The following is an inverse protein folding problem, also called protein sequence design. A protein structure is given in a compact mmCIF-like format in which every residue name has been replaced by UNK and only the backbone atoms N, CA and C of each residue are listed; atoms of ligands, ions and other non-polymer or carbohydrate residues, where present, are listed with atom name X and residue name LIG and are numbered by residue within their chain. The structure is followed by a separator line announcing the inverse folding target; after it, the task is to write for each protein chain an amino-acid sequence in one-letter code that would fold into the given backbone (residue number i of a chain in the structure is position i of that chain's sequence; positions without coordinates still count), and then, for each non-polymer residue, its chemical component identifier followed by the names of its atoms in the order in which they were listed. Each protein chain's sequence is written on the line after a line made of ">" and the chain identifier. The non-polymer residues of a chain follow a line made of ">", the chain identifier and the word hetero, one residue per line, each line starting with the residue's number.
data_IF_144644647234
#
_entry.id   IF_144644647234
#
_cell.length_a   1.000
_cell.length_b   1.000
_cell.length_c   1.000
_cell.angle_alpha   90.00
_cell.angle_beta   90.00
_cell.angle_gamma   90.00
#
_symmetry.space_group_name_H-M   'P 1'
#
loop_
_entity.id
_entity.type
_entity.pdbx_description
1 polymer ?
#
# COMPACT_ATOMS: atom_id res chain seq x y z
N UNK A 1 -12.32 19.70 16.86
CA UNK A 1 -11.47 19.29 17.00
C UNK A 1 -9.98 20.10 17.65
N UNK A 2 -9.48 19.38 18.66
CA UNK A 2 -8.87 20.05 19.95
C UNK A 2 -7.42 20.58 19.26
N UNK A 3 -7.18 22.07 19.58
CA UNK A 3 -6.19 23.13 18.83
C UNK A 3 -4.81 21.88 19.48
N UNK A 4 -4.82 20.65 19.10
CA UNK A 4 -3.26 20.26 19.52
C UNK A 4 -2.61 21.12 18.65
N UNK A 5 -1.19 20.43 19.42
CA UNK A 5 -0.28 21.50 18.46
C UNK A 5 -0.25 21.21 17.31
N UNK A 6 0.30 21.05 15.52
CA UNK A 6 0.69 20.36 14.68
C UNK A 6 1.65 19.75 14.59
N UNK A 7 2.56 19.82 15.71
CA UNK A 7 3.42 19.23 16.18
C UNK A 7 3.38 17.64 16.73
N UNK A 8 2.13 18.00 17.91
CA UNK A 8 1.72 16.94 18.51
C UNK A 8 0.94 15.70 17.66
N UNK A 9 0.27 16.84 16.59
CA UNK A 9 -0.45 15.51 15.63
C UNK A 9 0.99 14.61 14.68
N UNK A 10 1.57 15.38 14.07
CA UNK A 10 2.50 15.16 13.67
C UNK A 10 3.23 13.81 14.47
N UNK A 11 3.56 14.29 16.17
CA UNK A 11 4.17 12.90 16.84
C UNK A 11 3.20 11.68 16.90
N UNK A 12 1.67 12.09 17.28
CA UNK A 12 0.58 10.94 17.37
C UNK A 12 0.67 10.49 16.11
N UNK A 13 0.19 10.75 15.06
CA UNK A 13 0.89 9.90 13.69
C UNK A 13 2.11 8.93 13.49
N UNK A 14 2.95 9.54 14.11
CA UNK A 14 4.59 8.85 13.99
C UNK A 14 4.57 7.79 14.72
N UNK A 15 3.57 7.82 15.83
CA UNK A 15 3.81 6.69 17.07
C UNK A 15 2.87 6.19 17.02
N UNK A 16 1.32 6.39 16.24
CA UNK A 16 0.74 5.39 16.19
C UNK A 16 0.69 4.99 14.40
N UNK A 17 0.21 5.75 13.94
CA UNK A 17 0.13 4.76 12.45
C UNK A 17 1.09 4.38 11.83
N UNK A 18 2.31 5.43 11.99
CA UNK A 18 3.31 4.73 11.04
C UNK A 18 3.84 4.00 12.42
N UNK A 19 4.06 3.36 12.99
CA UNK A 19 4.54 2.98 14.05
C UNK A 19 6.42 3.02 14.41
N UNK A 20 6.31 4.42 14.74
CA UNK A 20 8.19 4.67 14.94
C UNK A 20 7.70 4.67 16.66
N UNK A 21 8.95 4.00 17.49
CA UNK A 21 9.00 4.03 18.78
C UNK A 21 9.60 5.57 18.83
N UNK A 22 8.64 6.33 20.40
CA UNK A 22 9.01 7.72 20.61
C UNK A 22 10.12 8.50 20.49
N UNK A 23 11.06 7.87 20.77
CA UNK A 23 12.50 7.99 20.51
C UNK A 23 12.58 8.44 19.07
N UNK A 24 12.12 7.90 18.33
CA UNK A 24 12.29 8.12 16.50
C UNK A 24 11.68 9.45 15.82
N UNK A 25 10.20 9.26 16.50
CA UNK A 25 9.67 10.13 16.27
C UNK A 25 10.11 11.85 16.65
N UNK A 26 10.70 11.83 17.94
CA UNK A 26 11.44 13.15 18.14
C UNK A 26 12.28 13.74 17.65
N UNK A 27 13.29 12.45 17.45
CA UNK A 27 14.66 12.83 16.53
C UNK A 27 14.54 13.37 14.72
N UNK A 28 13.07 12.50 14.60
CA UNK A 28 12.81 13.11 13.12
C UNK A 28 12.34 14.21 12.74
N UNK A 29 12.86 14.93 11.59
CA UNK A 29 12.56 16.22 11.15
C UNK A 29 10.91 16.30 10.68
N UNK A 30 10.45 17.56 11.20
CA UNK A 30 8.86 17.27 10.40
C UNK A 30 8.85 17.07 9.11
N UNK A 31 9.55 17.38 7.93
CA UNK A 31 9.29 17.27 6.82
C UNK A 31 9.66 15.60 5.82
N UNK A 32 10.36 14.66 7.03
CA UNK A 32 10.33 13.57 6.71
C UNK A 32 8.88 12.59 7.56
N UNK A 33 8.50 13.31 8.60
CA UNK A 33 7.32 12.33 8.99
C UNK A 33 5.91 12.92 8.02
N UNK A 34 6.48 14.31 7.26
CA UNK A 34 4.95 14.28 6.43
C UNK A 34 5.41 13.26 4.84
N UNK A 35 6.69 13.44 4.86
CA UNK A 35 7.04 12.52 3.19
C UNK A 35 6.64 11.09 3.89
N UNK A 36 6.62 10.55 4.69
CA UNK A 36 6.52 8.72 5.63
C UNK A 36 5.31 9.11 5.76
N UNK A 37 3.95 9.79 5.97
CA UNK A 37 2.54 9.93 5.98
C UNK A 37 2.11 10.04 4.37
N UNK A 38 2.68 10.89 3.82
CA UNK A 38 1.93 10.79 1.82
C UNK A 38 2.57 9.76 1.56
N UNK A 39 3.69 8.50 2.03
CA UNK A 39 3.81 7.06 1.35
C UNK A 39 2.98 6.51 1.78
N UNK A 40 2.33 6.49 3.01
CA UNK A 40 1.18 5.65 3.89
C UNK A 40 0.16 5.91 3.55
N UNK A 41 -0.48 7.23 3.18
CA UNK A 41 -1.65 7.41 2.49
C UNK A 41 -1.79 6.65 1.07
N UNK A 42 -0.74 6.96 0.26
CA UNK A 42 -0.79 6.66 -1.20
C UNK A 42 -1.33 4.88 -1.57
N UNK A 43 -0.16 4.13 -0.34
CA UNK A 43 0.00 2.63 -0.12
C UNK A 43 -1.99 2.49 0.76
N UNK A 44 -2.28 3.16 1.16
CA UNK A 44 -3.44 2.48 1.83
C UNK A 44 -4.77 2.79 0.61
N UNK A 45 -4.17 4.41 -0.07
CA UNK A 45 -5.24 4.51 -0.89
C UNK A 45 -5.33 3.33 -1.81
N UNK A 46 -4.41 2.60 -2.65
CA UNK A 46 -3.89 1.59 -3.88
C UNK A 46 -4.85 0.34 -3.11
N UNK A 47 -4.22 -0.41 -1.57
CA UNK A 47 -5.19 -1.08 -0.98
C UNK A 47 -6.64 -0.98 -1.20
N UNK A 48 -6.99 0.56 -1.17
CA UNK A 48 -8.96 0.38 -1.08
C UNK A 48 -9.58 0.75 -2.65
N UNK A 49 -8.04 1.56 -3.25
CA UNK A 49 -9.01 2.09 -5.08
C UNK A 49 -8.52 -0.11 -5.62
N UNK A 50 -7.99 -0.84 -5.09
CA UNK A 50 -9.06 -2.06 -6.08
C UNK A 50 -9.90 -2.08 -6.60
N UNK A 51 -10.87 -1.23 -6.16
CA UNK A 51 -11.96 -1.02 -6.91
C UNK A 51 -12.23 0.47 -7.68
N UNK A 52 -10.99 1.24 -7.75
CA UNK A 52 -11.24 2.94 -7.97
C UNK A 52 -10.31 3.86 -8.96
N UNK A 53 -9.10 3.02 -9.43
CA UNK A 53 -8.44 3.79 -10.17
C UNK A 53 -7.54 3.46 -11.43
N UNK A 54 -7.96 3.03 -12.54
CA UNK A 54 -7.27 2.56 -13.68
C UNK A 54 -5.68 2.36 -13.53
N UNK A 55 -4.74 1.58 -12.67
CA UNK A 55 -3.69 1.60 -13.91
C UNK A 55 -3.98 0.19 -14.73
N UNK A 56 -3.68 0.82 -15.94
CA UNK A 56 -3.56 -0.14 -17.06
C UNK A 56 -3.67 -1.77 -16.39
N UNK A 57 -4.57 -2.43 -17.03
CA UNK A 57 -4.94 -3.52 -16.60
C UNK A 57 -3.15 -4.61 -17.05
N UNK A 58 -2.93 -5.06 -16.35
CA UNK A 58 -1.67 -5.61 -16.77
C UNK A 58 -2.33 -6.53 -17.31
N UNK A 59 -1.94 -6.81 -18.62
CA UNK A 59 -2.63 -8.04 -19.87
C UNK A 59 -2.41 -9.22 -19.25
N UNK A 60 -3.66 -10.00 -18.79
CA UNK A 60 -3.89 -11.16 -18.15
C UNK A 60 -3.01 -12.19 -18.29
N UNK A 61 -1.60 -12.07 -17.23
CA UNK A 61 -0.66 -13.14 -18.01
C UNK A 61 -1.11 -14.40 -17.52
N UNK A 62 -1.55 -15.03 -18.42
CA UNK A 62 -2.28 -16.26 -18.34
C UNK A 62 -1.87 -17.42 -17.43
N UNK A 63 -2.51 -17.65 -16.43
CA UNK A 63 -1.72 -18.06 -15.13
C UNK A 63 -1.16 -19.44 -15.64
N UNK A 64 -0.12 -20.02 -14.77
CA UNK A 64 0.28 -21.22 -15.26
C UNK A 64 -0.43 -22.41 -15.21
N UNK A 65 -1.34 -22.46 -14.19
CA UNK A 65 -2.70 -23.21 -14.53
C UNK A 65 -3.59 -23.25 -15.10
N UNK A 66 -3.62 -22.13 -15.87
CA UNK A 66 -4.70 -22.11 -16.75
C UNK A 66 -4.12 -22.79 -18.32
N UNK A 67 -2.62 -22.87 -18.70
CA UNK A 67 -1.67 -23.17 -19.99
C UNK A 67 -1.66 -24.54 -19.03
N UNK A 68 -2.09 -25.27 -18.14
CA UNK A 68 -1.52 -26.70 -17.81
C UNK A 68 -2.98 -27.18 -18.06
N UNK A 69 -3.69 -26.29 -17.42
CA UNK A 69 -5.29 -26.53 -17.85
C UNK A 69 -5.84 -27.23 -19.23
N UNK A 70 -5.36 -26.36 -20.24
CA UNK A 70 -5.29 -26.49 -21.39
C UNK A 70 -4.72 -27.27 -21.98
N UNK A 71 -3.36 -27.61 -21.71
CA UNK A 71 -2.61 -28.90 -22.22
C UNK A 71 -2.90 -30.19 -21.73
N UNK A 72 -3.63 -30.27 -20.77
CA UNK A 72 -4.24 -31.52 -20.38
C UNK A 72 -5.86 -31.84 -21.01
N UNK A 73 -6.39 -30.89 -21.33
CA UNK A 73 -7.29 -30.83 -22.09
C UNK A 73 -6.78 -30.99 -23.92
N UNK A 74 -5.82 -30.79 -24.34
CA UNK A 74 -5.46 -30.83 -25.77
C UNK A 74 -4.94 -32.31 -26.15
N UNK A 75 -4.84 -33.15 -25.10
CA UNK A 75 -4.64 -34.50 -25.79
C UNK A 75 -6.10 -35.20 -26.50
N UNK A 76 -5.73 -34.89 -28.05
CA UNK A 76 -6.67 -36.06 -28.78
C UNK A 76 -6.45 -37.46 -28.39
N UNK A 77 -7.31 -38.35 -28.16
CA UNK A 77 -7.26 -39.50 -27.80
C UNK A 77 -7.21 -39.80 -28.93
N UNK A 78 -6.39 -40.43 -29.69
CA UNK A 78 -6.04 -41.57 -30.78
C UNK A 78 -6.03 -43.36 -30.00
#
# INVERSE_FOLDING_TARGET
>A
MKNGSYVDYLFGVATGWLGWPPDTAWHTPIPQIMLALDARLDWTGRGQAGQGKAQAAPEKRESVADKLKNFLRGRPKQ
#
